data_IF_519029163787
#
_entry.id   IF_519029163787
#
_cell.length_a   1.000
_cell.length_b   1.000
_cell.length_c   1.000
_cell.angle_alpha   90.00
_cell.angle_beta   90.00
_cell.angle_gamma   90.00
#
_symmetry.space_group_name_H-M   'P 1'
#
loop_
_entity.id
_entity.type
_entity.pdbx_description
1 polymer ?
#
# COMPACT_ATOMS: atom_id res chain seq x y z
N UNK A 1 7.95 6.36 -41.92
CA UNK A 1 7.48 7.26 -41.97
C UNK A 1 6.22 7.69 -40.92
N UNK A 2 6.00 8.47 -41.27
CA UNK A 2 4.83 9.28 -40.02
C UNK A 2 3.87 9.35 -40.69
N UNK A 3 2.71 8.61 -40.03
CA UNK A 3 1.02 8.65 -40.74
C UNK A 3 0.40 9.96 -40.12
N UNK A 4 -0.21 10.41 -41.28
CA UNK A 4 -1.23 11.08 -41.30
C UNK A 4 -2.29 11.53 -41.29
N UNK A 5 -3.14 12.32 -40.99
CA UNK A 5 -4.66 12.66 -41.50
C UNK A 5 -4.54 12.08 -42.71
N UNK A 6 -4.31 12.51 -43.87
CA UNK A 6 -4.29 12.03 -45.14
C UNK A 6 -4.62 10.62 -45.41
N UNK A 7 -3.41 10.06 -44.78
CA UNK A 7 -3.24 8.80 -44.88
C UNK A 7 -4.10 7.58 -44.64
N UNK A 8 -5.05 8.43 -43.07
CA UNK A 8 -6.38 7.95 -42.84
C UNK A 8 -7.88 8.04 -43.74
N UNK A 9 -7.40 9.06 -44.30
CA UNK A 9 -8.41 9.69 -45.02
C UNK A 9 -8.32 8.87 -46.79
N UNK A 10 -7.67 8.32 -47.25
CA UNK A 10 -7.42 7.53 -47.87
C UNK A 10 -7.74 5.68 -47.70
N UNK A 11 -7.50 5.59 -46.67
CA UNK A 11 -7.63 4.55 -46.85
C UNK A 11 -9.38 4.13 -46.22
N UNK A 12 -10.15 5.08 -45.24
CA UNK A 12 -11.07 5.03 -45.14
C UNK A 12 -11.91 5.61 -45.92
N UNK A 13 -11.79 6.23 -47.31
CA UNK A 13 -12.95 7.26 -47.88
C UNK A 13 -13.10 8.25 -47.58
N UNK A 14 -13.41 8.64 -46.18
CA UNK A 14 -13.48 9.81 -45.75
C UNK A 14 -12.78 10.94 -45.75
N UNK A 15 -13.36 12.16 -46.08
CA UNK A 15 -12.51 13.39 -46.04
C UNK A 15 -11.85 13.51 -44.87
N UNK A 16 -10.59 14.59 -44.81
CA UNK A 16 -9.42 14.86 -43.76
C UNK A 16 -10.12 15.71 -42.64
N UNK A 17 -11.22 16.57 -43.29
CA UNK A 17 -11.89 17.05 -42.48
C UNK A 17 -12.96 16.42 -41.48
N UNK A 18 -13.16 15.19 -41.76
CA UNK A 18 -14.36 14.43 -41.21
C UNK A 18 -13.33 13.70 -40.43
N UNK A 19 -12.39 13.09 -41.07
CA UNK A 19 -10.99 11.85 -40.33
C UNK A 19 -10.90 13.01 -39.00
N UNK A 20 -10.30 14.35 -39.11
CA UNK A 20 -10.06 14.95 -38.04
C UNK A 20 -11.18 15.51 -36.90
N UNK A 21 -12.70 15.32 -37.53
CA UNK A 21 -13.35 15.25 -36.09
C UNK A 21 -14.03 14.79 -35.82
N UNK A 22 -14.14 13.48 -36.57
CA UNK A 22 -13.87 11.56 -35.91
C UNK A 22 -12.63 11.85 -34.80
N UNK A 23 -11.45 11.75 -34.93
CA UNK A 23 -10.67 11.48 -34.36
C UNK A 23 -10.45 12.68 -32.85
N UNK A 24 -11.01 13.79 -33.14
CA UNK A 24 -10.60 14.91 -32.37
C UNK A 24 -12.52 14.56 -30.85
N UNK A 25 -12.95 13.51 -32.02
CA UNK A 25 -14.39 13.50 -30.95
C UNK A 25 -15.63 14.90 -31.19
N UNK A 26 -15.14 15.19 -32.13
CA UNK A 26 -15.93 17.02 -32.40
C UNK A 26 -17.09 16.55 -33.86
N UNK A 27 -18.09 16.84 -33.46
CA UNK A 27 -19.05 16.79 -34.94
C UNK A 27 -20.32 16.10 -34.50
N UNK A 28 -21.28 15.99 -35.83
CA UNK A 28 -22.17 14.60 -36.01
C UNK A 28 -21.43 14.26 -36.57
N UNK A 29 -21.16 12.64 -36.43
CA UNK A 29 -20.82 11.77 -36.97
C UNK A 29 -21.18 10.46 -36.54
N UNK A 30 -21.86 9.54 -37.69
CA UNK A 30 -22.31 8.50 -36.86
C UNK A 30 -21.66 7.86 -36.37
N UNK A 31 -21.83 6.64 -35.20
CA UNK A 31 -20.86 5.86 -34.47
C UNK A 31 -20.03 5.02 -35.59
N UNK A 32 -20.98 3.84 -35.81
CA UNK A 32 -20.29 3.37 -37.27
C UNK A 32 -19.05 4.19 -37.89
N UNK A 33 -19.55 5.15 -38.75
CA UNK A 33 -18.35 6.15 -39.64
C UNK A 33 -17.17 6.47 -38.60
N UNK A 34 -17.14 6.21 -37.57
CA UNK A 34 -16.38 7.01 -36.91
C UNK A 34 -15.24 5.97 -36.54
N UNK A 35 -15.91 4.57 -35.77
CA UNK A 35 -15.28 3.29 -35.46
C UNK A 35 -14.23 2.87 -36.07
N UNK A 36 -15.10 3.01 -37.69
CA UNK A 36 -14.28 2.50 -39.23
C UNK A 36 -12.80 3.59 -39.50
N UNK A 37 -13.54 4.91 -39.33
CA UNK A 37 -11.96 5.84 -39.09
C UNK A 37 -11.02 5.67 -38.07
N UNK A 38 -11.32 5.59 -36.89
CA UNK A 38 -10.76 4.55 -35.27
C UNK A 38 -10.16 3.65 -35.77
N UNK A 39 -10.21 2.55 -36.21
CA UNK A 39 -9.81 1.33 -36.65
C UNK A 39 -9.02 1.59 -37.75
N UNK A 40 -9.12 2.21 -38.65
CA UNK A 40 -8.01 2.55 -39.90
C UNK A 40 -6.74 2.96 -39.42
N UNK A 41 -7.10 4.15 -38.19
CA UNK A 41 -6.03 4.81 -37.88
C UNK A 41 -4.94 4.25 -36.70
N UNK A 42 -5.57 3.67 -36.14
CA UNK A 42 -4.85 2.33 -35.41
C UNK A 42 -4.03 1.12 -36.24
N UNK A 43 -4.67 0.75 -37.47
CA UNK A 43 -4.22 0.01 -38.16
C UNK A 43 -2.82 0.45 -38.72
N UNK A 44 -3.06 1.93 -39.04
CA UNK A 44 -1.80 2.59 -40.19
C UNK A 44 -0.51 2.98 -39.16
N UNK A 45 -1.02 2.93 -37.93
CA UNK A 45 -0.12 3.39 -36.50
C UNK A 45 -0.17 4.88 -35.84
N UNK A 46 -1.49 5.73 -36.52
CA UNK A 46 -1.48 6.51 -35.86
C UNK A 46 -1.80 6.65 -34.89
N UNK A 47 -0.36 7.44 -33.81
CA UNK A 47 -0.80 7.71 -32.51
C UNK A 47 -1.92 8.82 -32.44
N UNK A 48 -2.76 8.43 -32.27
CA UNK A 48 -4.17 9.28 -31.86
C UNK A 48 -3.64 10.42 -30.38
N UNK A 49 -3.86 11.70 -30.58
CA UNK A 49 -3.53 12.46 -29.52
C UNK A 49 -4.72 12.14 -28.15
N UNK A 50 -3.86 11.63 -26.73
CA UNK A 50 -4.49 11.48 -25.62
C UNK A 50 -6.03 12.04 -25.50
N UNK A 51 -6.38 13.37 -25.85
CA UNK A 51 -7.51 13.52 -25.90
C UNK A 51 -8.64 12.89 -26.94
N UNK A 52 -8.17 11.94 -27.72
CA UNK A 52 -9.22 11.27 -28.46
C UNK A 52 -9.18 9.99 -28.35
N UNK A 53 -8.46 9.37 -27.15
CA UNK A 53 -8.78 8.01 -26.35
C UNK A 53 -9.41 8.12 -25.43
N UNK A 54 -10.33 9.33 -24.86
CA UNK A 54 -11.01 9.24 -23.21
C UNK A 54 -12.02 9.12 -23.93
N UNK A 55 -12.79 8.62 -25.48
CA UNK A 55 -14.24 8.57 -25.47
C UNK A 55 -14.33 7.48 -26.19
N UNK A 56 -13.35 6.64 -26.44
CA UNK A 56 -13.21 4.88 -26.73
C UNK A 56 -12.83 3.57 -25.87
N UNK A 57 -11.81 4.14 -24.79
CA UNK A 57 -11.86 3.13 -23.91
C UNK A 57 -12.92 2.62 -23.32
N UNK A 58 -13.38 1.70 -23.65
CA UNK A 58 -14.73 1.35 -22.63
C UNK A 58 -14.89 2.01 -20.59
N UNK A 59 -16.01 2.22 -20.39
CA UNK A 59 -16.25 2.67 -19.45
C UNK A 59 -15.69 2.35 -17.93
N UNK A 60 -14.38 1.53 -18.47
CA UNK A 60 -13.88 1.41 -17.15
C UNK A 60 -12.66 2.09 -16.44
N UNK A 61 -12.96 2.75 -15.22
CA UNK A 61 -12.64 3.75 -14.46
C UNK A 61 -11.04 3.05 -14.15
N UNK A 62 -9.95 4.09 -14.20
CA UNK A 62 -8.83 4.02 -14.31
C UNK A 62 -8.33 4.28 -12.87
N UNK A 63 -7.56 4.16 -12.02
CA UNK A 63 -7.32 4.53 -10.52
C UNK A 63 -5.38 4.44 -10.62
N UNK A 64 -5.26 5.36 -9.90
CA UNK A 64 -3.64 5.29 -9.94
C UNK A 64 -3.20 4.98 -8.45
N UNK A 65 -2.34 4.08 -8.29
CA UNK A 65 -2.01 3.79 -6.69
C UNK A 65 -0.81 4.13 -6.34
N UNK A 66 -0.46 4.79 -5.93
CA UNK A 66 1.05 6.24 -5.92
C UNK A 66 1.50 5.72 -4.54
N UNK A 67 2.67 5.25 -4.81
CA UNK A 67 3.47 4.54 -3.41
C UNK A 67 5.03 5.17 -3.74
N UNK A 68 6.06 5.13 -2.76
CA UNK A 68 7.45 5.04 -2.44
C UNK A 68 7.42 3.50 -2.91
N UNK A 69 8.06 3.23 -3.79
CA UNK A 69 8.41 1.47 -4.04
C UNK A 69 9.40 1.80 -3.35
N UNK A 70 9.70 0.57 -2.76
CA UNK A 70 11.12 -0.12 -2.32
C UNK A 70 11.04 -1.84 -2.10
N UNK A 71 12.17 -2.81 -2.00
CA UNK A 71 12.72 -3.35 -2.16
C UNK A 71 11.57 -4.73 -1.41
N UNK A 72 10.94 -5.59 -1.69
CA UNK A 72 10.71 -6.46 -0.42
C UNK A 72 9.14 -6.92 -0.62
N UNK A 73 8.57 -8.25 -0.52
CA UNK A 73 7.53 -9.06 -0.57
C UNK A 73 5.85 -8.30 0.10
N UNK A 74 6.13 -7.19 0.93
CA UNK A 74 5.08 -6.30 1.56
C UNK A 74 4.90 -6.20 0.33
N UNK A 75 5.55 -4.91 -0.53
CA UNK A 75 4.69 -4.68 -1.73
C UNK A 75 4.19 -5.00 -2.64
N UNK A 76 4.71 -6.35 -3.18
CA UNK A 76 4.14 -7.10 -3.97
C UNK A 76 2.44 -7.99 -3.15
N UNK A 77 2.14 -7.83 -1.92
CA UNK A 77 1.59 -8.50 -1.59
C UNK A 77 0.84 -7.31 -0.98
N UNK A 78 0.52 -6.36 -1.03
CA UNK A 78 0.22 -5.24 -1.13
C UNK A 78 -0.49 -4.64 -2.55
N UNK A 79 0.19 -4.91 -3.46
CA UNK A 79 -0.19 -4.89 -5.28
C UNK A 79 -1.26 -5.17 -5.51
N UNK A 80 -0.97 -6.78 -5.08
CA UNK A 80 -1.54 -8.06 -5.46
C UNK A 80 -3.06 -7.93 -5.09
N UNK A 81 -3.03 -7.79 -3.54
CA UNK A 81 -4.36 -7.12 -2.84
C UNK A 81 -5.44 -6.00 -3.57
N UNK A 82 -4.70 -5.13 -4.44
CA UNK A 82 -5.30 -4.45 -5.35
C UNK A 82 -5.66 -4.75 -6.17
N UNK A 83 -4.96 -4.92 -6.99
CA UNK A 83 -5.08 -5.93 -8.33
C UNK A 83 -6.40 -6.85 -8.60
N UNK A 84 -6.36 -7.61 -7.40
CA UNK A 84 -7.43 -9.01 -7.33
C UNK A 84 -9.09 -8.01 -6.94
N UNK A 85 -8.57 -6.71 -6.16
CA UNK A 85 -10.38 -6.17 -5.86
C UNK A 85 -10.55 -5.37 -6.86
N UNK A 86 -9.82 -5.01 -7.93
CA UNK A 86 -9.71 -3.69 -9.00
C UNK A 86 -10.69 -5.00 -10.10
N UNK A 87 -9.85 -6.32 -10.40
CA UNK A 87 -10.54 -6.88 -11.30
C UNK A 87 -12.17 -7.30 -10.63
N UNK A 88 -12.09 -8.31 -9.68
CA UNK A 88 -13.41 -7.79 -9.23
C UNK A 88 -14.62 -6.66 -9.52
N UNK A 89 -14.13 -5.21 -9.11
CA UNK A 89 -14.93 -4.42 -9.95
C UNK A 89 -14.95 -3.68 -11.19
N UNK A 90 -14.10 -4.82 -12.50
CA UNK A 90 -14.31 -3.53 -13.50
C UNK A 90 -13.36 -2.73 -13.72
N UNK A 91 -12.15 -2.24 -13.02
CA UNK A 91 -11.30 -0.89 -12.31
C UNK A 91 -10.11 -1.50 -13.19
N UNK A 92 -9.50 -0.62 -13.49
CA UNK A 92 -7.99 -0.45 -14.31
C UNK A 92 -7.35 0.16 -12.65
N UNK A 93 -6.14 -0.64 -12.41
CA UNK A 93 -5.58 -0.35 -11.72
C UNK A 93 -3.93 -0.21 -12.14
N UNK A 94 -3.59 1.33 -12.27
CA UNK A 94 -1.92 1.32 -11.99
C UNK A 94 -1.04 1.98 -10.81
N UNK A 95 0.27 1.32 -10.70
CA UNK A 95 0.87 1.26 -10.40
C UNK A 95 2.12 2.92 -10.21
N UNK A 96 2.41 3.55 -9.41
CA UNK A 96 2.97 4.87 -9.58
C UNK A 96 3.90 4.96 -8.35
N UNK A 97 5.42 5.05 -8.76
CA UNK A 97 6.65 5.15 -8.02
C UNK A 97 6.91 6.60 -7.69
N UNK A 98 6.95 7.19 -6.48
CA UNK A 98 7.19 8.56 -6.53
C UNK A 98 8.00 9.09 -5.18
N UNK A 99 8.98 9.55 -5.21
CA UNK A 99 9.97 9.84 -4.09
C UNK A 99 8.81 10.70 -2.91
N UNK A 100 9.01 10.81 -1.47
CA UNK A 100 8.08 11.14 -0.57
C UNK A 100 8.48 12.78 -0.36
N UNK A 101 7.83 13.55 -1.65
CA UNK A 101 8.38 14.82 -1.61
C UNK A 101 7.06 15.89 -2.53
N UNK A 102 6.79 16.43 -1.45
CA UNK A 102 5.27 16.91 -1.60
C UNK A 102 4.85 17.66 -2.99
N UNK A 103 6.60 18.06 -3.72
CA UNK A 103 6.62 18.67 -4.97
C UNK A 103 6.69 17.73 -6.01
N UNK A 104 6.99 16.44 -6.05
CA UNK A 104 6.63 15.03 -6.76
C UNK A 104 5.70 14.74 -6.60
N UNK A 105 5.32 14.35 -5.39
CA UNK A 105 3.47 13.71 -5.66
C UNK A 105 2.76 14.70 -6.17
N UNK A 106 2.85 15.99 -5.60
CA UNK A 106 1.80 16.81 -6.91
C UNK A 106 1.79 16.94 -8.31
N UNK A 107 3.37 17.62 -9.02
CA UNK A 107 3.01 16.85 -9.79
C UNK A 107 2.42 15.40 -10.78
N UNK A 108 3.50 14.68 -10.36
CA UNK A 108 2.29 13.42 -10.73
C UNK A 108 1.05 13.14 -10.20
N UNK A 109 0.66 13.87 -9.29
CA UNK A 109 -0.78 13.84 -9.49
C UNK A 109 -1.90 14.66 -10.75
N UNK A 110 -0.97 15.55 -11.00
CA UNK A 110 -1.65 16.28 -12.25
C UNK A 110 -1.33 15.68 -13.19
N UNK A 111 -0.25 15.44 -13.83
CA UNK A 111 0.41 13.91 -14.76
C UNK A 111 -1.00 12.88 -14.83
N UNK A 112 -0.99 12.35 -14.00
CA UNK A 112 -2.00 11.07 -13.78
C UNK A 112 -3.04 11.33 -14.45
N UNK A 113 -4.11 13.00 -13.59
CA UNK A 113 -5.04 13.46 -13.78
C UNK A 113 -5.40 13.67 -15.36
N UNK A 114 -3.78 14.04 -16.20
CA UNK A 114 -3.80 14.66 -17.52
C UNK A 114 -3.92 12.87 -18.52
N UNK A 115 -3.42 12.27 -17.66
CA UNK A 115 -3.58 11.14 -18.63
C UNK A 115 -5.03 10.12 -18.42
N UNK A 116 -5.89 11.16 -17.73
CA UNK A 116 -7.26 10.21 -17.93
C UNK A 116 -7.79 9.39 -16.75
N UNK A 117 -6.58 9.42 -15.62
CA UNK A 117 -7.28 8.90 -14.11
C UNK A 117 -8.50 9.25 -13.91
N UNK A 118 -9.12 8.55 -13.04
CA UNK A 118 -10.16 9.01 -12.57
C UNK A 118 -10.26 9.47 -10.91
N UNK A 119 -9.13 8.55 -10.49
CA UNK A 119 -8.61 8.89 -9.06
C UNK A 119 -7.39 8.31 -8.59
N UNK A 120 -7.02 8.87 -7.07
CA UNK A 120 -5.71 8.31 -6.76
C UNK A 120 -5.98 7.69 -5.09
N UNK A 121 -4.91 6.87 -4.78
CA UNK A 121 -4.88 6.21 -3.85
C UNK A 121 -3.33 6.46 -3.19
N UNK A 122 -2.98 7.20 -2.44
CA UNK A 122 -2.05 7.32 -1.66
C UNK A 122 -1.81 6.16 -0.47
N UNK A 123 -0.87 5.75 -0.87
CA UNK A 123 0.24 5.03 0.02
C UNK A 123 1.96 5.47 0.09
N UNK A 124 2.22 6.59 1.00
CA UNK A 124 3.40 7.10 0.86
C UNK A 124 3.71 7.59 3.04
N UNK A 125 3.83 6.56 3.95
CA UNK A 125 3.88 6.97 4.64
C UNK A 125 4.68 8.22 5.71
N UNK A 126 5.64 8.28 4.88
CA UNK A 126 6.65 9.15 5.08
C UNK A 126 6.59 11.01 4.87
N UNK A 127 4.98 10.83 4.16
CA UNK A 127 4.69 12.07 4.36
C UNK A 127 4.24 12.74 5.96
N UNK A 128 3.97 14.16 5.52
CA UNK A 128 3.78 14.21 7.10
C UNK A 128 2.46 15.10 6.82
N UNK A 129 1.59 15.55 7.58
CA UNK A 129 0.64 15.80 7.85
C UNK A 129 -0.10 17.30 6.88
N UNK A 130 1.11 17.95 7.05
CA UNK A 130 0.65 19.07 6.72
C UNK A 130 0.99 19.16 5.01
N UNK A 131 1.64 18.30 4.98
CA UNK A 131 1.94 17.55 3.15
C UNK A 131 0.69 17.40 2.46
N UNK A 132 0.17 16.73 3.54
CA UNK A 132 -1.18 16.16 2.89
C UNK A 132 -2.16 16.81 2.85
N UNK A 133 -2.74 18.41 4.11
CA UNK A 133 -2.98 19.37 3.56
C UNK A 133 -2.86 19.91 2.52
N UNK A 134 -1.71 20.00 2.02
CA UNK A 134 -1.27 20.65 0.69
C UNK A 134 -1.72 20.18 -0.77
N UNK A 135 -1.47 18.48 -0.56
CA UNK A 135 -2.31 17.17 -1.55
C UNK A 135 -3.35 18.25 -1.48
N UNK A 136 -4.24 17.69 -0.95
CA UNK A 136 -5.73 18.22 -1.20
C UNK A 136 -6.15 19.57 -1.48
N UNK A 137 -5.47 20.34 -1.32
CA UNK A 137 -5.22 22.03 -1.63
C UNK A 137 -5.11 21.85 -3.05
N UNK A 138 -4.18 21.10 -3.31
CA UNK A 138 -3.67 21.37 -4.87
C UNK A 138 -4.23 20.16 -5.62
N UNK A 139 -5.09 19.45 -5.28
CA UNK A 139 -5.41 18.76 -6.06
C UNK A 139 -6.51 19.22 -7.15
N UNK A 140 -6.28 18.64 -8.58
CA UNK A 140 -7.46 18.44 -9.18
C UNK A 140 -8.91 18.76 -9.18
N UNK A 141 -9.38 19.46 -9.04
CA UNK A 141 -11.27 19.46 -9.51
C UNK A 141 -11.86 18.03 -10.25
N UNK A 142 -12.69 17.88 -9.01
CA UNK A 142 -13.08 16.07 -9.18
C UNK A 142 -12.20 15.25 -9.33
N UNK A 143 -11.29 14.80 -8.88
CA UNK A 143 -10.24 14.21 -8.48
C UNK A 143 -10.15 13.53 -7.08
N UNK A 144 -11.02 12.67 -6.71
CA UNK A 144 -10.59 12.26 -5.47
C UNK A 144 -9.33 11.24 -5.22
N UNK A 145 -9.26 11.70 -4.19
CA UNK A 145 -7.77 11.33 -3.10
C UNK A 145 -8.28 10.54 -2.38
N UNK A 146 -7.42 8.77 -1.65
CA UNK A 146 -7.36 8.57 -0.71
C UNK A 146 -6.47 7.79 -0.20
N UNK A 147 -6.28 7.87 1.14
CA UNK A 147 -5.04 7.19 1.55
C UNK A 147 -5.07 6.12 2.48
N UNK A 148 -3.94 4.65 2.10
CA UNK A 148 -3.91 3.89 2.99
C UNK A 148 -2.37 3.84 3.83
N UNK A 149 -2.26 5.72 4.38
CA UNK A 149 -1.17 5.61 5.16
C UNK A 149 -1.96 6.01 6.14
N UNK A 150 -1.46 5.90 7.61
CA UNK A 150 -2.29 6.28 8.97
C UNK A 150 -1.65 7.40 9.17
N UNK A 151 -1.84 8.99 9.35
CA UNK A 151 -1.42 9.58 9.76
C UNK A 151 -2.28 9.95 11.06
N UNK A 152 -1.50 10.92 11.43
CA UNK A 152 -1.91 11.79 13.40
C UNK A 152 -3.02 12.04 13.38
N UNK A 153 -3.23 13.04 12.28
CA UNK A 153 -4.63 14.07 11.98
C UNK A 153 -5.04 13.77 10.73
N UNK A 154 -6.17 12.51 10.72
CA UNK A 154 -6.40 12.48 9.18
C UNK A 154 -7.24 13.84 8.69
N UNK A 155 -6.37 13.58 7.15
CA UNK A 155 -7.08 15.26 6.42
C UNK A 155 -7.63 14.47 5.41
N UNK A 156 -6.89 13.29 4.52
CA UNK A 156 -7.85 12.69 3.94
C UNK A 156 -8.54 11.49 4.41
N UNK A 157 -9.83 10.66 3.48
CA UNK A 157 -10.20 9.96 4.01
C UNK A 157 -8.84 8.84 4.20
N UNK A 158 -9.31 8.18 5.23
CA UNK A 158 -7.95 6.57 5.14
C UNK A 158 -8.64 5.57 5.39
N UNK A 159 -8.33 4.24 4.68
CA UNK A 159 -8.57 2.99 4.95
C UNK A 159 -6.80 2.53 5.32
N UNK A 160 -7.04 1.95 6.32
CA UNK A 160 -5.49 1.28 7.00
C UNK A 160 -6.13 0.26 7.81
N UNK A 161 -4.67 -0.59 8.31
CA UNK A 161 -4.90 -1.67 8.91
C UNK A 161 -4.93 -1.28 10.80
N UNK A 162 -5.57 -1.79 11.26
CA UNK A 162 -5.67 -2.10 12.89
C UNK A 162 -4.23 -2.70 13.68
N UNK A 163 -3.21 -1.07 13.51
CA UNK A 163 -2.04 -1.16 13.77
C UNK A 163 -1.47 -1.70 15.13
N UNK A 164 -2.57 -1.15 15.85
CA UNK A 164 -2.45 -0.44 17.67
C UNK A 164 -3.10 -2.13 18.28
N UNK A 165 -4.01 -2.92 17.52
CA UNK A 165 -4.67 -4.17 17.77
C UNK A 165 -3.89 -5.20 17.34
N UNK A 166 -3.29 -5.01 16.01
CA UNK A 166 -2.31 -6.19 16.06
C UNK A 166 -1.14 -6.15 17.13
N UNK A 167 -0.58 -5.18 17.41
CA UNK A 167 0.25 -5.66 18.24
C UNK A 167 -0.27 -5.75 19.84
N UNK A 168 -1.28 -5.51 20.04
CA UNK A 168 -1.96 -6.18 21.45
C UNK A 168 -2.24 -7.64 21.22
N UNK A 169 -2.23 -7.96 19.79
CA UNK A 169 -2.96 -9.33 19.39
C UNK A 169 -1.35 -10.61 19.67
N UNK A 170 -0.33 -9.77 19.33
CA UNK A 170 1.12 -10.31 19.38
C UNK A 170 1.77 -10.45 21.22
N UNK A 171 0.99 -9.48 21.83
CA UNK A 171 1.70 -9.56 23.37
C UNK A 171 0.85 -10.18 23.79
N UNK A 172 -0.30 -10.29 23.67
CA UNK A 172 -1.54 -11.02 24.31
C UNK A 172 -1.42 -12.52 24.40
N UNK A 173 -0.98 -12.86 23.21
CA UNK A 173 -0.31 -14.35 22.39
C UNK A 173 1.14 -15.01 23.40
N UNK A 174 1.82 -13.64 23.49
CA UNK A 174 2.85 -13.95 24.14
C UNK A 174 2.73 -14.43 25.90
N UNK A 175 1.51 -13.34 26.49
CA UNK A 175 1.23 -13.69 27.72
C UNK A 175 0.53 -14.67 27.65
N UNK A 176 -0.13 -15.49 26.87
CA UNK A 176 -1.13 -16.57 27.24
C UNK A 176 -0.36 -18.09 26.63
N UNK A 177 1.02 -17.50 26.46
CA UNK A 177 1.93 -18.49 26.35
C UNK A 177 2.83 -19.02 27.59
N UNK A 178 2.81 -17.90 28.22
CA UNK A 178 3.06 -18.21 29.52
C UNK A 178 4.53 -17.10 29.35
N UNK A 179 4.82 -16.58 28.64
CA UNK A 179 6.40 -15.54 28.74
C UNK A 179 5.79 -14.22 29.35
N UNK A 180 6.75 -13.59 30.26
CA UNK A 180 5.98 -12.58 31.14
C UNK A 180 7.69 -11.36 30.73
N UNK A 181 8.37 -11.93 30.28
CA UNK A 181 9.30 -10.79 29.94
C UNK A 181 9.31 -10.58 28.84
N UNK A 182 9.16 -9.73 27.90
CA UNK A 182 9.20 -9.12 26.27
C UNK A 182 9.97 -8.09 25.99
N UNK A 183 10.29 -8.49 25.00
CA UNK A 183 10.61 -7.25 24.16
C UNK A 183 10.63 -6.53 22.60
N UNK A 184 10.92 -5.36 22.02
CA UNK A 184 10.29 -5.03 21.02
C UNK A 184 11.21 -4.69 19.75
N UNK A 185 11.05 -4.63 19.06
CA UNK A 185 11.52 -4.41 17.47
C UNK A 185 11.01 -3.25 16.95
N UNK A 186 11.18 -1.95 17.39
CA UNK A 186 10.47 -0.71 16.98
C UNK A 186 10.46 -0.96 14.92
N UNK A 187 9.16 -0.35 14.73
CA UNK A 187 9.62 0.49 13.40
C UNK A 187 9.77 2.28 13.40
N UNK A 188 10.32 2.50 12.75
CA UNK A 188 10.25 4.07 12.09
C UNK A 188 9.66 5.07 13.08
N UNK A 189 10.41 5.41 13.77
CA UNK A 189 9.07 6.42 14.90
C UNK A 189 8.62 7.44 14.02
N UNK A 190 9.00 7.59 12.79
CA UNK A 190 8.97 8.78 11.91
C UNK A 190 6.86 8.78 11.32
N UNK A 191 7.10 7.58 11.28
CA UNK A 191 5.62 6.82 10.39
C UNK A 191 4.76 6.56 11.42
N UNK A 192 3.63 6.93 11.38
CA UNK A 192 2.60 6.99 12.77
C UNK A 192 2.01 5.26 13.25
N UNK A 193 2.64 4.26 11.71
CA UNK A 193 1.66 3.04 12.28
C UNK A 193 2.71 2.05 12.88
N UNK A 194 3.56 2.75 12.86
CA UNK A 194 5.19 2.38 13.68
C UNK A 194 4.72 2.63 15.20
N UNK A 195 4.15 3.86 15.40
CA UNK A 195 3.75 4.46 16.42
C UNK A 195 2.65 4.01 17.35
N UNK A 196 1.88 3.49 16.42
CA UNK A 196 0.52 2.74 16.79
C UNK A 196 1.01 1.61 17.21
N UNK A 197 1.89 0.47 16.47
CA UNK A 197 2.42 -0.46 16.92
C UNK A 197 3.35 -0.69 18.07
N UNK A 198 4.00 0.06 18.65
CA UNK A 198 5.31 -0.10 19.10
C UNK A 198 3.67 0.29 20.38
N UNK A 199 2.65 1.43 20.63
CA UNK A 199 1.95 1.82 21.94
C UNK A 199 0.99 0.43 21.75
N UNK A 200 0.72 0.20 20.78
CA UNK A 200 -0.16 -1.16 21.16
C UNK A 200 0.44 -2.07 21.77
N UNK A 201 1.83 -3.19 21.61
CA UNK A 201 2.60 -3.43 22.65
C UNK A 201 2.71 -3.01 23.96
N UNK A 202 3.19 -1.80 24.32
CA UNK A 202 3.65 -1.10 25.31
C UNK A 202 2.36 -1.05 26.55
N UNK A 203 1.22 -0.68 26.01
CA UNK A 203 -0.15 -0.88 26.78
C UNK A 203 -0.65 -1.78 26.82
N UNK A 204 -0.47 -2.97 26.20
CA UNK A 204 -0.71 -4.17 26.62
C UNK A 204 0.02 -4.89 28.32
N UNK A 205 1.35 -4.15 27.98
CA UNK A 205 2.42 -4.15 28.68
C UNK A 205 2.11 -3.24 30.36
N UNK A 206 1.48 -2.46 30.26
CA UNK A 206 1.37 -1.57 31.22
C UNK A 206 0.02 -2.16 32.11
N UNK A 207 -0.90 -2.68 31.36
CA UNK A 207 -2.40 -3.37 31.72
C UNK A 207 -2.65 -4.62 32.34
N UNK A 208 -1.20 -5.59 31.69
CA UNK A 208 -0.57 -6.35 32.57
C UNK A 208 0.59 -6.43 33.56
N UNK A 209 0.15 -6.37 34.85
CA UNK A 209 1.40 -5.93 35.88
C UNK A 209 2.26 -7.00 36.37
N UNK A 210 1.87 -8.31 35.94
CA UNK A 210 2.85 -9.46 35.70
C UNK A 210 3.78 -10.16 34.52
N UNK A 211 3.48 -8.84 33.62
CA UNK A 211 4.42 -8.39 32.30
C UNK A 211 5.47 -7.45 32.28
N UNK A 212 6.73 -7.40 31.28
CA UNK A 212 7.68 -6.44 31.70
C UNK A 212 8.21 -6.69 30.19
N UNK A 213 8.48 -4.94 29.92
CA UNK A 213 9.51 -4.94 28.49
C UNK A 213 10.52 -5.14 29.04
N UNK A 214 11.75 -5.41 28.87
CA UNK A 214 12.75 -5.95 29.19
C UNK A 214 13.61 -5.26 28.05
N UNK A 215 13.46 -4.84 27.09
CA UNK A 215 14.08 -5.06 25.79
C UNK A 215 13.47 -3.84 24.63
N UNK A 216 14.46 -3.36 24.07
CA UNK A 216 13.84 -2.12 23.09
C UNK A 216 14.74 -2.38 22.06
N UNK A 217 14.23 -2.21 20.63
CA UNK A 217 15.09 -2.15 19.68
C UNK A 217 14.37 -0.76 18.38
N UNK A 218 15.23 -0.17 18.21
CA UNK A 218 14.81 0.79 17.10
C UNK A 218 14.80 0.67 15.73
N UNK A 219 14.28 -0.29 15.10
CA UNK A 219 14.24 -0.23 13.66
C UNK A 219 13.70 0.44 12.35
N UNK A 220 14.13 0.31 11.24
CA UNK A 220 13.39 0.72 9.96
C UNK A 220 12.94 -0.20 9.08
N UNK A 221 11.76 -1.15 9.49
CA UNK A 221 11.36 -2.61 9.01
C UNK A 221 12.59 -3.30 7.96
N UNK A 222 13.99 -2.83 7.34
CA UNK A 222 14.27 -3.50 6.90
C UNK A 222 14.85 -4.77 7.30
N UNK A 223 15.01 -6.27 6.57
CA UNK A 223 16.00 -6.82 7.00
C UNK A 223 16.90 -6.93 7.85
N UNK A 224 17.96 -5.93 7.26
CA UNK A 224 19.58 -5.64 8.46
C UNK A 224 19.03 -5.04 9.25
N UNK A 225 18.38 -4.28 9.75
CA UNK A 225 17.73 -4.04 10.97
C UNK A 225 17.65 -4.92 11.85
N UNK A 226 17.16 -6.19 11.22
CA UNK A 226 16.41 -7.16 12.48
C UNK A 226 17.85 -7.94 12.77
N UNK A 227 18.25 -7.75 11.74
CA UNK A 227 20.07 -8.58 11.91
C UNK A 227 20.60 -7.90 13.03
N UNK A 228 20.71 -6.26 13.05
CA UNK A 228 21.27 -5.40 13.98
C UNK A 228 20.51 -5.36 15.50
N UNK A 229 19.28 -5.73 15.44
CA UNK A 229 18.69 -5.86 16.64
C UNK A 229 19.08 -7.35 17.33
N UNK A 230 19.12 -8.30 16.43
CA UNK A 230 20.16 -9.37 17.39
C UNK A 230 21.44 -9.08 17.94
N UNK A 231 22.49 -8.29 16.83
CA UNK A 231 23.74 -8.41 17.47
C UNK A 231 23.17 -7.52 19.05
N UNK A 232 22.64 -6.37 19.24
CA UNK A 232 22.32 -5.70 20.08
C UNK A 232 21.85 -6.92 21.55
N UNK A 233 20.21 -7.39 21.46
CA UNK A 233 20.33 -8.34 22.03
C UNK A 233 21.06 -9.38 22.62
N UNK A 234 22.01 -9.99 21.25
CA UNK A 234 22.96 -11.19 22.16
C UNK A 234 23.86 -10.30 23.49
N UNK A 235 24.09 -9.25 23.03
CA UNK A 235 25.25 -7.93 24.02
C UNK A 235 24.04 -7.89 25.25
N UNK A 236 22.76 -7.73 25.15
CA UNK A 236 22.17 -7.50 26.48
C UNK A 236 21.98 -8.66 27.44
N UNK A 237 22.38 -8.07 28.56
CA UNK A 237 22.15 -9.04 29.78
C UNK A 237 20.77 -9.12 30.48
N UNK A 238 19.89 -8.32 30.50
CA UNK A 238 18.44 -8.89 30.36
C UNK A 238 17.57 -9.09 29.44
N UNK A 239 17.72 -10.72 28.79
CA UNK A 239 16.91 -11.02 27.53
C UNK A 239 15.50 -11.08 27.79
N UNK A 240 14.98 -10.79 26.83
CA UNK A 240 13.47 -11.19 27.19
C UNK A 240 13.10 -12.33 26.56
N UNK A 241 12.06 -13.30 26.94
CA UNK A 241 12.02 -14.39 26.48
C UNK A 241 11.12 -14.30 25.35
N UNK A 242 10.53 -13.33 24.75
CA UNK A 242 9.86 -13.02 23.35
C UNK A 242 9.95 -11.71 23.26
N UNK A 243 9.95 -11.45 21.34
CA UNK A 243 10.09 -10.39 20.99
C UNK A 243 9.02 -10.22 20.28
N UNK A 244 8.32 -8.96 19.71
CA UNK A 244 7.55 -8.76 19.29
C UNK A 244 8.11 -7.83 18.14
N UNK A 245 8.27 -7.93 16.63
CA UNK A 245 8.72 -7.55 15.48
C UNK A 245 7.90 -6.11 14.56
N UNK A 246 8.37 -5.20 14.36
CA UNK A 246 7.09 -4.40 14.29
C UNK A 246 6.76 -4.65 12.95
N UNK A 247 7.79 -5.40 12.10
CA UNK A 247 7.39 -6.34 10.87
C UNK A 247 8.05 -7.51 10.46
N UNK A 248 7.55 -8.34 9.43
CA UNK A 248 8.59 -9.40 9.19
C UNK A 248 9.82 -9.64 8.55
N UNK A 249 10.09 -8.35 8.24
CA UNK A 249 11.16 -8.30 7.36
C UNK A 249 12.47 -7.90 8.47
N UNK A 250 11.99 -7.30 9.84
CA UNK A 250 12.94 -7.30 10.83
C UNK A 250 12.61 -8.58 11.69
N UNK A 251 11.80 -9.09 11.98
CA UNK A 251 11.42 -10.70 12.44
C UNK A 251 12.45 -12.01 11.96
N UNK A 252 12.64 -11.85 10.30
CA UNK A 252 13.61 -13.09 9.77
C UNK A 252 14.68 -12.55 9.99
N UNK A 253 15.06 -11.29 9.65
CA UNK A 253 16.39 -10.86 10.03
C UNK A 253 17.12 -11.61 11.27
N UNK A 254 16.78 -10.85 12.37
CA UNK A 254 16.59 -11.41 13.65
C UNK A 254 16.72 -13.04 14.42
N UNK A 255 15.85 -13.68 13.74
CA UNK A 255 15.56 -15.28 13.54
C UNK A 255 16.79 -15.70 12.63
N UNK A 256 17.29 -15.61 11.62
CA UNK A 256 18.71 -15.94 11.42
C UNK A 256 19.81 -15.44 12.04
N UNK A 257 19.85 -14.10 12.19
CA UNK A 257 21.16 -14.05 13.07
C UNK A 257 20.94 -14.87 14.67
N UNK A 258 19.81 -15.03 14.81
CA UNK A 258 20.08 -16.22 16.26
C UNK A 258 19.88 -17.53 15.91
N UNK A 259 19.18 -17.92 15.13
CA UNK A 259 19.93 -19.21 14.71
C UNK A 259 21.50 -19.73 14.39
N UNK A 260 22.10 -18.61 13.88
CA UNK A 260 23.73 -18.72 13.28
C UNK A 260 24.38 -18.71 14.46
N UNK A 261 23.80 -17.77 15.53
CA UNK A 261 24.37 -18.11 17.17
C UNK A 261 24.00 -19.31 17.95
N UNK A 262 23.18 -20.17 17.81
CA UNK A 262 22.98 -21.34 18.06
C UNK A 262 21.52 -21.24 18.96
N UNK A 263 20.70 -19.70 18.56
CA UNK A 263 19.74 -19.77 19.73
C UNK A 263 18.61 -20.80 19.05
N UNK A 264 17.62 -21.51 20.15
CA UNK A 264 16.85 -22.22 19.02
C UNK A 264 15.57 -21.20 19.41
N UNK A 265 14.86 -21.19 18.44
CA UNK A 265 13.40 -20.76 18.47
C UNK A 265 12.33 -21.77 18.36
N UNK A 266 11.47 -21.30 19.43
CA UNK A 266 10.96 -20.62 20.23
C UNK A 266 11.72 -21.01 21.41
N UNK A 267 11.88 -21.80 21.96
CA UNK A 267 12.64 -22.21 23.41
C UNK A 267 13.49 -21.39 23.90
N UNK A 268 14.65 -20.73 23.17
CA UNK A 268 15.40 -19.68 23.88
C UNK A 268 14.47 -18.54 23.60
N UNK A 269 14.08 -17.95 22.62
CA UNK A 269 13.79 -16.75 22.14
C UNK A 269 12.24 -17.28 21.23
N UNK A 270 11.07 -16.66 22.01
CA UNK A 270 10.08 -17.19 21.20
C UNK A 270 9.78 -15.09 20.02
N UNK A 271 9.52 -15.14 18.82
CA UNK A 271 9.47 -13.99 17.90
C UNK A 271 7.95 -14.00 17.21
N UNK A 272 7.43 -12.68 17.26
CA UNK A 272 6.33 -12.48 16.19
C UNK A 272 6.43 -11.24 15.70
N UNK A 273 6.38 -11.22 14.02
CA UNK A 273 6.13 -10.11 13.66
C UNK A 273 4.93 -9.64 12.87
N UNK A 274 4.80 -9.11 11.92
CA UNK A 274 3.89 -8.19 11.39
C UNK A 274 3.49 -8.18 9.76
N UNK A 275 2.63 -7.95 9.25
CA UNK A 275 2.57 -8.08 7.74
C UNK A 275 2.12 -9.40 7.33
N UNK A 276 2.21 -10.68 8.18
CA UNK A 276 2.07 -12.18 7.64
C UNK A 276 2.50 -12.17 5.90
N UNK A 277 3.82 -11.95 5.41
CA UNK A 277 4.08 -11.69 4.24
C UNK A 277 4.41 -13.76 3.86
N UNK A 278 4.55 -13.85 2.40
CA UNK A 278 4.45 -15.48 2.29
C UNK A 278 5.40 -16.49 2.70
N UNK A 279 6.86 -15.26 2.66
CA UNK A 279 7.88 -16.48 3.65
C UNK A 279 7.98 -16.63 5.36
N UNK A 280 6.82 -15.77 5.29
CA UNK A 280 6.10 -16.35 7.35
C UNK A 280 6.11 -17.97 7.50
N UNK A 281 5.00 -18.55 6.47
CA UNK A 281 4.70 -19.97 5.84
C UNK A 281 5.99 -21.07 5.46
N UNK A 282 6.86 -20.86 4.51
CA UNK A 282 8.02 -21.25 4.29
C UNK A 282 9.24 -21.17 5.17
N UNK A 283 9.23 -20.10 5.94
CA UNK A 283 10.51 -20.48 6.81
C UNK A 283 10.79 -21.22 7.77
N UNK A 284 11.76 -21.75 8.41
CA UNK A 284 11.64 -22.92 9.34
C UNK A 284 13.04 -21.85 10.53
N UNK A 285 12.20 -21.86 11.63
CA UNK A 285 10.42 -21.89 12.12
C UNK A 285 9.83 -21.18 11.37
N UNK A 286 8.49 -21.73 10.84
CA UNK A 286 7.72 -20.79 10.79
C UNK A 286 7.24 -19.98 11.67
N UNK A 287 7.06 -18.38 11.51
CA UNK A 287 7.12 -17.27 11.61
C UNK A 287 5.44 -16.90 11.92
N UNK A 288 5.36 -16.95 13.30
CA UNK A 288 4.31 -16.07 13.78
C UNK A 288 4.04 -14.83 13.37
N UNK A 289 3.08 -14.18 12.50
CA UNK A 289 2.72 -13.23 12.49
C UNK A 289 1.17 -12.15 12.38
N UNK A 290 1.17 -10.98 12.31
CA UNK A 290 -0.21 -10.39 12.85
C UNK A 290 -0.19 -10.28 11.14
N UNK A 291 -1.71 -11.00 10.66
CA UNK A 291 -2.26 -10.87 9.32
C UNK A 291 -2.56 -9.95 9.08
N UNK A 292 -2.47 -9.16 8.03
CA UNK A 292 -3.06 -7.87 7.53
C UNK A 292 -3.86 -8.38 5.89
N UNK A 293 -4.74 -8.61 6.02
CA UNK A 293 -5.88 -8.43 4.72
C UNK A 293 -5.81 -7.95 3.78
N UNK A 294 -4.64 -7.88 2.74
CA UNK A 294 -4.22 -6.58 1.61
C UNK A 294 -5.89 -6.66 0.42
N UNK A 295 -6.50 -7.77 0.63
CA UNK A 295 -7.62 -7.89 -0.70
C UNK A 295 -8.36 -7.06 0.06
N UNK A 296 -8.92 -6.86 1.51
CA UNK A 296 -10.00 -6.44 2.21
C UNK A 296 -9.81 -4.98 2.44
N UNK A 297 -8.57 -4.69 2.65
CA UNK A 297 -8.11 -3.26 2.91
C UNK A 297 -8.48 -2.82 1.46
N UNK A 298 -8.15 -3.66 0.20
CA UNK A 298 -8.26 -2.76 -1.05
C UNK A 298 -10.01 -2.79 -1.56
N UNK A 299 -10.22 -3.61 -1.45
CA UNK A 299 -11.94 -3.76 -1.67
C UNK A 299 -12.31 -2.61 -1.10
N UNK A 300 -12.35 -2.15 0.04
CA UNK A 300 -12.81 -1.16 1.07
C UNK A 300 -12.13 0.46 0.56
N UNK A 301 -11.28 0.15 0.21
CA UNK A 301 -10.48 1.52 -0.32
C UNK A 301 -11.26 1.54 -1.81
N UNK A 302 -11.39 0.71 -2.31
CA UNK A 302 -11.86 0.89 -4.00
C UNK A 302 -13.72 1.14 -3.98
N UNK A 303 -14.25 0.55 -2.96
CA UNK A 303 -15.73 0.72 -2.38
C UNK A 303 -15.83 2.61 -2.37
N UNK A 304 -14.98 2.84 -1.23
CA UNK A 304 -15.01 4.13 -0.92
C UNK A 304 -14.89 5.16 -1.72
N UNK A 305 -13.83 4.62 -2.85
CA UNK A 305 -12.88 5.69 -3.88
C UNK A 305 -14.31 5.75 -5.09
N UNK A 306 -14.97 4.38 -5.08
CA UNK A 306 -16.21 4.79 -6.03
C UNK A 306 -17.09 5.53 -5.56
N UNK A 307 -17.36 5.88 -4.60
CA UNK A 307 -18.71 6.62 -3.49
C UNK A 307 -18.46 7.82 -3.98
N UNK A 308 -16.49 7.82 -3.46
CA UNK A 308 -16.30 9.09 -4.17
C UNK A 308 -16.17 10.02 -5.62
N UNK A 309 -16.37 9.15 -6.36
CA UNK A 309 -16.34 9.66 -7.88
C UNK A 309 -17.58 10.56 -7.74
N UNK A 310 -18.97 10.07 -7.62
CA UNK A 310 -20.16 10.84 -7.40
C UNK A 310 -19.98 12.07 -6.68
N UNK A 311 -18.96 12.08 -5.46
CA UNK A 311 -18.75 13.74 -4.65
C UNK A 311 -17.39 13.78 -4.63
N UNK A 312 -16.57 14.32 -5.14
CA UNK A 312 -15.61 14.24 -5.53
C UNK A 312 -14.56 14.91 -4.54
N UNK A 313 -15.14 15.99 -4.73
CA UNK A 313 -14.80 16.94 -3.68
C UNK A 313 -15.06 17.15 -2.25
N UNK A 314 -15.83 16.01 -1.83
CA UNK A 314 -16.41 16.08 0.11
C UNK A 314 -14.98 14.86 0.31
N UNK A 315 -14.28 15.34 1.00
CA UNK A 315 -13.05 15.01 2.02
C UNK A 315 -13.48 15.15 3.54
N UNK A 316 -14.07 14.26 4.47
CA UNK A 316 -14.35 13.76 5.87
C UNK A 316 -13.13 14.11 7.02
N UNK A 317 -11.98 13.43 6.64
CA UNK A 317 -11.04 13.09 7.11
C UNK A 317 -11.46 11.73 8.43
N UNK A 318 -11.97 10.86 7.47
CA UNK A 318 -12.85 9.45 8.43
C UNK A 318 -11.06 8.65 8.66
N UNK A 319 -11.20 8.00 8.90
CA UNK A 319 -10.49 6.99 9.18
C UNK A 319 -11.03 5.61 9.48
N UNK A 320 -11.10 4.58 8.67
CA UNK A 320 -11.32 3.45 8.39
C UNK A 320 -10.34 2.24 8.66
N UNK A 321 -10.53 1.68 9.71
CA UNK A 321 -9.69 0.33 10.32
C UNK A 321 -9.98 -1.12 9.42
N UNK A 322 -9.13 -1.46 9.10
CA UNK A 322 -9.48 -2.69 8.61
C UNK A 322 -9.06 -4.15 9.83
N UNK A 323 -9.75 -4.82 9.80
CA UNK A 323 -9.26 -5.82 11.48
C UNK A 323 -8.28 -6.29 10.89
N UNK A 324 -7.71 -7.34 11.76
CA UNK A 324 -5.76 -7.77 11.63
C UNK A 324 -6.03 -8.84 12.76
N UNK A 325 -5.51 -10.09 12.27
CA UNK A 325 -5.46 -11.63 13.06
C UNK A 325 -4.37 -11.85 13.18
N UNK A 326 -4.44 -12.74 14.34
CA UNK A 326 -2.65 -13.35 14.42
C UNK A 326 -2.78 -14.52 14.04
N UNK A 327 -1.72 -14.82 13.15
CA UNK A 327 -1.25 -16.46 12.54
C UNK A 327 -0.01 -17.06 13.57
N UNK A 328 -0.04 -17.59 14.37
CA UNK A 328 -0.03 -18.42 15.39
C UNK A 328 0.81 -19.17 14.89
N UNK A 329 2.39 -19.57 14.82
CA UNK A 329 3.49 -20.17 14.35
C UNK A 329 4.23 -21.04 15.28
N UNK A 330 5.49 -21.90 14.22
CA UNK A 330 6.50 -22.43 15.41
C UNK A 330 6.99 -21.41 16.27
N UNK A 331 7.55 -20.16 15.54
CA UNK A 331 8.69 -19.05 16.10
C UNK A 331 8.11 -18.57 17.18
N UNK A 332 6.85 -19.12 18.36
CA UNK A 332 6.22 -18.39 19.25
C UNK A 332 5.38 -19.55 20.18
N UNK A 333 4.95 -20.63 19.54
CA UNK A 333 4.32 -21.63 20.07
C UNK A 333 5.36 -22.35 21.00
N UNK A 334 4.69 -22.60 22.16
CA UNK A 334 5.49 -23.81 23.18
C UNK A 334 4.84 -24.88 23.47
#
# INVERSE_FOLDING_TARGET
MKVTLQNISEETGFSVSTVSRAIRGKGRISPENREKIIEAAQKLGYFLSESSHQKYQSKTTSVALITRFRTGEFYASFFMGFLEAAEKKDLNISLFSVEASLKKVNNLIREIRNLGYSAAVLFIPELKEDQYRQILKAKPKNFPILSCSNIDNTVLDTITFDAYQGAMLASRHFHDQGYRTMGIIEGPIEMPEARFRTNGFMDFIKQNSDTSCVWDYKGDYTLESGIQAFYNFHQHKNKPEAIFAANDSMALGFIESARKAGYSIPDDIAIAGYDDLPFCEYHFPQITSVHTNYHLLAERTLDDLLSRLENPDQHQGIVTLVPVSLKIRESSSR
#
